data_IF_878852301802
#
_entry.id   IF_878852301802
#
_cell.length_a   1.000
_cell.length_b   1.000
_cell.length_c   1.000
_cell.angle_alpha   90.00
_cell.angle_beta   90.00
_cell.angle_gamma   90.00
#
_symmetry.space_group_name_H-M   'P 1'
#
loop_
_entity.id
_entity.type
_entity.pdbx_description
1 polymer ?
#
# COMPACT_ATOMS: atom_id res chain seq x y z
N UNK A 1 26.01 9.82 5.69
CA UNK A 1 25.12 9.03 5.18
C UNK A 1 23.67 9.13 5.27
N UNK A 2 22.81 8.77 4.59
CA UNK A 2 21.53 8.43 4.79
C UNK A 2 21.11 7.45 4.77
N UNK A 3 20.98 6.65 5.62
CA UNK A 3 20.68 5.51 5.57
C UNK A 3 19.48 4.67 6.31
N UNK A 4 17.81 4.06 5.53
CA UNK A 4 16.57 4.04 5.84
C UNK A 4 16.49 2.52 6.52
N UNK A 5 15.87 1.66 6.96
CA UNK A 5 15.16 0.19 7.29
C UNK A 5 14.11 0.26 6.84
N UNK A 6 13.22 -0.33 6.69
CA UNK A 6 11.77 -0.65 6.20
C UNK A 6 11.44 -1.10 7.53
N UNK A 7 10.27 -0.92 7.78
CA UNK A 7 10.12 -1.68 9.31
C UNK A 7 8.10 -1.38 8.91
N UNK A 8 8.04 -2.58 10.24
CA UNK A 8 5.87 -2.68 10.01
C UNK A 8 5.79 -2.46 11.35
N UNK A 9 4.99 -1.58 11.24
CA UNK A 9 4.48 -0.83 12.57
C UNK A 9 3.87 -2.11 13.45
N UNK A 10 3.39 -3.11 13.39
CA UNK A 10 2.95 -4.04 14.11
C UNK A 10 4.31 -4.92 14.83
N UNK A 11 5.64 -4.77 13.94
CA UNK A 11 6.64 -5.30 14.77
C UNK A 11 7.59 -4.17 15.74
N UNK A 12 7.17 -3.09 15.34
CA UNK A 12 7.97 -1.98 16.32
C UNK A 12 7.45 -2.31 17.07
N UNK A 13 6.18 -1.74 17.17
CA UNK A 13 4.92 -1.85 18.68
C UNK A 13 5.29 -3.31 19.59
N UNK A 14 5.18 -4.42 18.73
CA UNK A 14 5.13 -5.68 19.61
C UNK A 14 7.05 -5.84 20.36
N UNK A 15 8.13 -5.78 19.83
CA UNK A 15 9.51 -5.38 20.18
C UNK A 15 9.61 -4.55 21.02
N UNK A 16 8.39 -3.36 21.35
CA UNK A 16 8.28 -1.64 22.04
C UNK A 16 9.31 -0.94 21.49
N UNK A 17 8.83 0.32 21.18
CA UNK A 17 9.30 1.39 20.18
C UNK A 17 10.82 1.36 20.68
N UNK A 18 10.86 1.68 21.91
CA UNK A 18 12.44 2.24 22.17
C UNK A 18 13.71 1.55 22.11
N UNK A 19 12.90 -0.19 22.32
CA UNK A 19 13.76 -1.21 22.08
C UNK A 19 14.19 -1.23 20.68
N UNK A 20 13.06 -1.34 19.74
CA UNK A 20 13.28 -1.90 18.19
C UNK A 20 14.17 -0.52 17.62
N UNK A 21 13.76 0.63 18.18
CA UNK A 21 14.48 1.79 17.62
C UNK A 21 15.94 1.95 17.91
N UNK A 22 15.84 1.96 19.24
CA UNK A 22 17.33 1.88 19.36
C UNK A 22 18.44 0.28 19.10
N UNK A 23 17.87 -0.95 18.56
CA UNK A 23 18.50 -1.80 18.14
C UNK A 23 18.66 -1.16 16.22
N UNK A 24 17.88 -0.41 15.71
CA UNK A 24 17.52 -0.05 14.49
C UNK A 24 18.77 1.26 14.76
N UNK A 25 19.06 2.15 15.38
CA UNK A 25 19.62 2.99 15.33
C UNK A 25 21.34 2.39 15.85
N UNK A 26 21.49 1.73 16.98
CA UNK A 26 22.88 1.36 18.13
C UNK A 26 23.20 0.37 16.69
N UNK A 27 22.86 -0.59 16.57
CA UNK A 27 22.89 -2.23 16.10
C UNK A 27 23.40 -2.36 14.54
N UNK A 28 22.24 -1.70 13.63
CA UNK A 28 21.95 -1.66 12.58
C UNK A 28 22.30 -0.16 12.08
N UNK A 29 22.80 0.73 12.39
CA UNK A 29 23.46 1.77 12.27
C UNK A 29 22.69 2.85 11.08
N UNK A 30 21.28 2.65 10.83
CA UNK A 30 20.11 3.44 10.01
C UNK A 30 20.43 4.74 11.37
N UNK A 31 20.06 5.79 10.00
CA UNK A 31 19.92 7.25 10.58
C UNK A 31 18.41 7.35 10.36
N UNK A 32 17.07 6.42 9.81
CA UNK A 32 16.02 6.72 9.71
C UNK A 32 15.49 5.03 9.47
N UNK A 33 13.89 5.65 9.61
CA UNK A 33 13.36 4.12 9.58
C UNK A 33 11.87 4.68 8.33
N UNK A 34 11.99 3.74 7.65
CA UNK A 34 10.20 3.85 6.84
C UNK A 34 9.22 3.02 6.85
N UNK A 35 7.91 3.40 7.61
CA UNK A 35 7.08 2.98 8.17
C UNK A 35 6.45 2.32 7.50
N UNK A 36 5.45 1.19 7.59
CA UNK A 36 4.52 0.98 6.46
C UNK A 36 3.31 1.34 7.28
N UNK A 37 3.04 2.16 6.50
CA UNK A 37 1.35 3.07 7.33
C UNK A 37 0.23 3.23 6.51
N UNK A 38 0.61 2.39 4.78
CA UNK A 38 -0.28 1.57 4.07
C UNK A 38 0.12 0.61 3.97
N UNK A 39 -0.43 -0.53 4.01
CA UNK A 39 0.16 -1.86 3.75
C UNK A 39 -1.27 -2.92 3.14
N UNK A 40 -0.93 -3.19 2.21
CA UNK A 40 -1.57 -4.53 1.46
C UNK A 40 -1.36 -6.03 2.36
N UNK A 41 -2.30 -7.03 1.82
CA UNK A 41 -2.00 -8.30 2.36
C UNK A 41 -0.53 -9.04 2.49
N UNK A 42 -0.40 -10.03 3.13
CA UNK A 42 0.44 -10.96 3.07
C UNK A 42 0.90 -11.77 4.50
N UNK A 43 2.57 -12.70 4.19
CA UNK A 43 2.38 -13.28 5.54
C UNK A 43 3.65 -13.12 6.00
N UNK A 44 3.81 -12.90 6.88
CA UNK A 44 4.93 -12.19 7.73
C UNK A 44 5.60 -13.13 8.61
N UNK A 45 7.06 -12.96 8.69
CA UNK A 45 7.55 -13.92 9.84
C UNK A 45 8.47 -12.91 10.64
N UNK A 46 8.49 -12.99 11.91
CA UNK A 46 8.79 -11.95 12.90
C UNK A 46 9.89 -12.70 14.12
N UNK A 47 10.68 -13.31 13.56
CA UNK A 47 11.83 -14.27 15.06
C UNK A 47 11.71 -13.71 15.79
N UNK A 48 11.75 -12.01 15.75
CA UNK A 48 12.79 -11.73 17.03
C UNK A 48 10.91 -10.84 18.20
N UNK A 49 10.19 -10.59 17.61
CA UNK A 49 8.74 -10.15 18.19
C UNK A 49 7.95 -11.01 18.91
N UNK A 50 7.34 -10.47 20.10
CA UNK A 50 6.23 -11.56 20.77
C UNK A 50 5.38 -12.03 20.33
N UNK A 51 4.98 -13.29 20.50
CA UNK A 51 4.45 -14.77 19.74
C UNK A 51 3.00 -14.29 19.61
N UNK A 52 2.59 -14.75 18.20
CA UNK A 52 3.11 -15.23 17.15
C UNK A 52 4.09 -15.35 16.47
N UNK A 53 5.21 -15.73 15.82
CA UNK A 53 6.23 -15.19 15.30
C UNK A 53 5.89 -15.13 13.84
N UNK A 54 4.70 -16.11 13.15
CA UNK A 54 4.47 -15.68 12.19
C UNK A 54 2.58 -14.88 12.08
N UNK A 55 2.54 -13.73 11.39
CA UNK A 55 1.48 -12.46 10.68
C UNK A 55 1.03 -12.41 9.75
N UNK A 56 -0.19 -13.02 10.14
CA UNK A 56 -1.12 -12.46 8.31
C UNK A 56 -1.65 -11.16 8.71
N UNK A 57 -1.13 -10.09 7.86
CA UNK A 57 -1.77 -8.50 7.95
C UNK A 57 -3.35 -8.66 7.31
N UNK A 58 -3.64 -7.77 8.12
CA UNK A 58 -4.94 -7.66 7.67
C UNK A 58 -5.50 -7.06 6.58
N UNK A 59 -4.88 -6.65 5.81
CA UNK A 59 -4.60 -6.33 4.56
C UNK A 59 -5.26 -5.23 3.72
N UNK A 60 -4.68 -3.93 3.18
CA UNK A 60 -5.37 -2.76 2.62
C UNK A 60 -5.46 -2.09 3.57
N UNK A 61 -4.54 -2.08 4.76
CA UNK A 61 -5.17 -1.19 5.87
C UNK A 61 -4.48 -0.04 6.42
N UNK A 62 -4.41 1.34 6.64
CA UNK A 62 -3.53 2.47 7.12
C UNK A 62 -3.26 1.99 8.66
N UNK A 63 -2.28 2.23 9.27
CA UNK A 63 -2.00 2.31 10.23
C UNK A 63 -1.47 3.59 11.17
N UNK A 64 -2.37 4.42 11.30
CA UNK A 64 -2.55 5.83 11.54
C UNK A 64 -3.97 6.24 11.87
N UNK A 65 -4.30 7.54 12.71
CA UNK A 65 -5.22 8.09 12.76
C UNK A 65 -5.97 8.51 11.10
N UNK A 66 -6.87 8.14 10.19
CA UNK A 66 -6.73 9.14 9.22
C UNK A 66 -7.90 10.10 9.74
N UNK A 67 -7.67 11.78 8.81
CA UNK A 67 -8.35 12.48 9.02
C UNK A 67 -9.57 12.07 7.79
N UNK A 68 -10.59 11.92 8.60
CA UNK A 68 -11.86 11.17 7.50
C UNK A 68 -12.24 12.48 6.64
N UNK A 69 -12.15 13.51 7.06
CA UNK A 69 -13.01 15.41 6.34
C UNK A 69 -12.01 15.10 4.73
N UNK A 70 -10.70 14.79 4.79
CA UNK A 70 -9.62 14.52 3.62
C UNK A 70 -10.66 13.77 2.40
N UNK A 71 -11.22 12.92 2.57
CA UNK A 71 -11.39 11.71 2.21
C UNK A 71 -12.66 11.80 1.57
N UNK A 72 -13.24 11.77 0.18
CA UNK A 72 -14.43 11.35 -0.43
C UNK A 72 -15.15 10.41 -0.17
N UNK A 73 -15.89 9.61 -1.28
CA UNK A 73 -16.10 8.73 -1.73
C UNK A 73 -15.53 7.24 -1.00
N UNK A 74 -14.35 6.95 -1.42
CA UNK A 74 -13.58 6.16 -1.10
C UNK A 74 -13.08 6.58 0.79
N UNK A 75 -13.10 5.72 2.12
CA UNK A 75 -12.03 6.26 3.02
C UNK A 75 -11.24 5.20 3.60
N UNK A 76 -10.22 5.12 4.05
CA UNK A 76 -9.04 4.50 4.22
C UNK A 76 -9.48 3.28 5.33
N UNK A 77 -9.02 2.16 5.09
CA UNK A 77 -9.86 1.06 6.15
C UNK A 77 -8.70 1.11 7.08
N UNK A 78 -8.88 1.49 8.68
CA UNK A 78 -8.36 1.63 9.76
C UNK A 78 -8.16 -0.01 10.34
N UNK A 79 -6.41 -0.55 10.36
CA UNK A 79 -6.23 -1.16 10.82
C UNK A 79 -6.34 -1.64 12.16
N UNK A 80 -6.67 -3.12 12.70
CA UNK A 80 -7.45 -3.28 14.26
C UNK A 80 -6.11 -2.59 15.22
N UNK A 81 -4.89 -2.70 15.11
CA UNK A 81 -3.90 -2.11 16.12
C UNK A 81 -3.83 -0.84 15.84
N UNK A 82 -4.54 0.10 15.02
CA UNK A 82 -4.46 1.62 14.85
C UNK A 82 -6.38 2.06 15.27
N UNK A 83 -7.09 1.29 15.62
CA UNK A 83 -8.38 1.67 15.99
C UNK A 83 -8.64 1.93 17.26
N UNK A 84 -7.52 2.19 17.83
CA UNK A 84 -7.81 2.86 19.39
C UNK A 84 -6.57 3.82 20.03
N UNK A 85 -5.70 3.67 19.04
CA UNK A 85 -4.33 4.61 19.13
C UNK A 85 -3.93 4.99 17.56
N UNK A 86 -2.77 5.85 17.70
CA UNK A 86 -1.90 5.91 16.36
C UNK A 86 -0.62 5.28 16.82
N UNK A 87 -0.76 4.29 15.65
CA UNK A 87 0.97 3.67 15.76
C UNK A 87 2.07 5.06 15.29
N UNK A 88 1.51 5.08 14.18
CA UNK A 88 2.53 6.10 13.35
C UNK A 88 2.88 7.40 14.21
N UNK A 89 1.64 8.18 14.62
CA UNK A 89 2.30 8.95 15.46
C UNK A 89 3.29 8.49 16.57
N UNK A 90 2.75 7.77 17.23
CA UNK A 90 3.58 7.30 18.74
C UNK A 90 4.91 7.04 18.13
N UNK A 91 5.26 6.05 16.99
CA UNK A 91 6.70 5.58 15.99
C UNK A 91 7.27 7.07 16.37
N UNK A 92 6.49 8.05 15.55
CA UNK A 92 7.31 9.73 14.96
C UNK A 92 7.82 9.77 16.46
N UNK A 93 6.90 10.47 17.57
CA UNK A 93 7.72 10.52 19.09
C UNK A 93 8.50 10.02 19.37
N UNK A 94 8.77 8.62 19.23
CA UNK A 94 9.45 7.87 19.89
C UNK A 94 11.20 7.83 19.02
N UNK A 95 10.89 7.76 17.64
CA UNK A 95 11.81 7.96 16.64
C UNK A 95 12.67 9.63 17.10
N UNK A 96 11.61 10.43 16.90
CA UNK A 96 12.15 11.88 17.45
C UNK A 96 13.66 11.92 18.88
N UNK A 97 12.97 11.18 19.69
CA UNK A 97 13.76 11.15 21.10
C UNK A 97 14.70 10.15 20.56
N UNK A 98 14.85 9.32 19.92
CA UNK A 98 16.26 8.25 19.63
C UNK A 98 17.11 9.07 18.13
N UNK A 99 16.35 10.42 17.76
CA UNK A 99 17.39 11.07 16.64
C UNK A 99 17.02 10.21 15.26
N UNK A 100 16.12 9.33 15.00
CA UNK A 100 16.03 8.84 14.04
C UNK A 100 14.73 9.74 13.23
N UNK A 101 14.86 10.09 11.81
CA UNK A 101 14.07 10.27 10.54
C UNK A 101 13.25 9.31 10.68
N UNK A 102 11.75 9.15 9.98
CA UNK A 102 10.68 8.32 9.59
C UNK A 102 10.15 9.09 8.64
N UNK A 103 9.82 8.10 7.78
CA UNK A 103 9.36 8.14 6.34
C UNK A 103 8.14 6.83 6.46
N UNK A 104 7.22 7.57 5.47
CA UNK A 104 5.83 6.91 5.19
C UNK A 104 5.87 5.95 4.20
N UNK A 105 6.08 4.83 4.47
CA UNK A 105 5.87 3.87 3.33
C UNK A 105 4.53 3.76 3.04
N UNK A 106 3.80 3.92 1.91
CA UNK A 106 2.53 4.06 1.83
C UNK A 106 2.23 3.14 -0.08
N UNK A 107 1.89 2.24 0.60
CA UNK A 107 1.39 1.17 -0.08
C UNK A 107 -0.24 1.86 -0.89
N UNK A 108 -0.31 2.48 -2.11
CA UNK A 108 -1.80 3.04 -2.99
C UNK A 108 -2.81 2.05 -3.37
N UNK A 109 -2.21 1.91 -4.69
CA UNK A 109 -3.46 1.65 -5.69
C UNK A 109 -3.17 -0.60 -5.59
N UNK A 110 -2.30 -0.99 -4.70
CA UNK A 110 -2.52 -2.77 -4.22
C UNK A 110 -3.44 -2.77 -3.00
N UNK A 111 -4.83 -2.33 -3.19
CA UNK A 111 -5.86 -2.49 -2.35
C UNK A 111 -7.38 -3.73 -2.13
N UNK A 112 -6.85 -5.24 -2.44
CA UNK A 112 -7.45 -6.24 -2.41
C UNK A 112 -8.82 -5.83 -2.10
N UNK A 113 -8.71 -4.97 -0.91
CA UNK A 113 -9.77 -5.25 0.07
C UNK A 113 -10.75 -3.92 -0.27
N UNK A 114 -10.67 -3.23 -0.85
CA UNK A 114 -11.09 -2.33 -1.81
C UNK A 114 -11.55 -3.03 -3.07
N UNK A 115 -10.74 -3.63 -3.91
CA UNK A 115 -11.08 -3.83 -5.25
C UNK A 115 -12.30 -5.33 -4.98
N UNK A 116 -11.89 -5.92 -3.50
CA UNK A 116 -13.34 -7.01 -4.01
C UNK A 116 -14.61 -6.25 -3.44
N UNK A 117 -14.43 -5.11 -2.34
CA UNK A 117 -15.69 -4.34 -2.23
C UNK A 117 -16.55 -3.65 -3.51
N UNK A 118 -15.39 -2.98 -4.09
CA UNK A 118 -15.70 -2.17 -5.35
C UNK A 118 -15.15 -2.44 -6.58
N UNK A 119 -15.42 -3.65 -7.07
CA UNK A 119 -14.97 -4.16 -8.29
C UNK A 119 -15.22 -3.55 -9.07
N UNK A 120 -15.73 -2.26 -9.61
CA UNK A 120 -15.92 -1.33 -10.67
C UNK A 120 -14.51 -0.60 -10.27
N UNK A 121 -13.81 0.20 -9.10
CA UNK A 121 -12.56 0.65 -9.05
C UNK A 121 -11.29 0.06 -9.80
N UNK A 122 -11.38 -1.44 -9.97
CA UNK A 122 -10.14 -2.17 -9.98
C UNK A 122 -9.72 -1.79 -11.69
N UNK A 123 -9.00 -2.67 -11.87
CA UNK A 123 -8.61 -2.57 -13.47
C UNK A 123 -9.01 -3.65 -14.02
N UNK A 124 -9.44 -3.72 -15.56
CA UNK A 124 -10.34 -4.87 -15.97
C UNK A 124 -9.54 -5.35 -16.99
N UNK A 125 -9.63 -6.82 -16.89
CA UNK A 125 -9.07 -7.04 -18.49
C UNK A 125 -9.57 -7.24 -19.46
N UNK A 126 -9.06 -7.76 -20.59
CA UNK A 126 -9.77 -7.41 -22.15
C UNK A 126 -11.48 -8.39 -22.07
N UNK A 127 -11.60 -9.29 -21.02
CA UNK A 127 -12.52 -9.61 -20.94
C UNK A 127 -13.62 -9.42 -19.97
N UNK A 128 -13.38 -8.06 -19.57
CA UNK A 128 -14.06 -7.58 -18.47
C UNK A 128 -14.05 -7.99 -17.10
N UNK A 129 -13.10 -8.61 -16.40
CA UNK A 129 -12.93 -9.62 -15.30
C UNK A 129 -12.04 -8.54 -14.37
N UNK A 130 -12.70 -7.96 -13.09
CA UNK A 130 -12.02 -6.82 -12.47
C UNK A 130 -10.58 -7.58 -11.68
N UNK A 131 -9.43 -7.29 -12.31
CA UNK A 131 -8.11 -7.76 -10.93
C UNK A 131 -8.59 -7.01 -10.09
N UNK A 132 -8.96 -7.79 -9.10
CA UNK A 132 -9.18 -7.14 -7.45
C UNK A 132 -7.95 -6.47 -6.44
N UNK A 133 -6.84 -6.82 -6.68
CA UNK A 133 -5.72 -6.71 -6.29
C UNK A 133 -5.13 -4.87 -6.21
N UNK A 134 -5.54 -4.30 -7.76
CA UNK A 134 -5.25 -3.54 -8.01
C UNK A 134 -6.36 -2.26 -8.64
N UNK A 135 -6.37 -1.39 -7.55
CA UNK A 135 -7.30 -0.21 -8.12
C UNK A 135 -6.77 0.44 -9.59
N UNK A 136 -7.88 1.45 -10.34
CA UNK A 136 -7.16 1.97 -11.68
C UNK A 136 -6.74 3.13 -11.22
N UNK A 137 -6.00 3.86 -11.57
CA UNK A 137 -4.86 4.84 -11.55
C UNK A 137 -5.60 5.92 -12.38
N UNK A 138 -6.49 5.35 -13.47
CA UNK A 138 -7.22 6.37 -14.66
C UNK A 138 -8.61 6.47 -14.14
N UNK A 139 -9.18 5.58 -12.54
CA UNK A 139 -10.11 6.32 -12.51
C UNK A 139 -10.33 7.69 -11.59
N UNK A 140 -11.15 8.69 -11.67
CA UNK A 140 -10.85 9.52 -10.52
C UNK A 140 -11.32 9.76 -9.44
N UNK A 141 -12.22 8.99 -9.05
CA UNK A 141 -12.34 8.21 -7.42
C UNK A 141 -11.08 7.93 -6.51
N UNK A 142 -10.40 6.91 -7.23
CA UNK A 142 -9.13 6.49 -7.17
C UNK A 142 -8.21 7.59 -6.91
N UNK A 143 -7.95 8.20 -7.74
CA UNK A 143 -6.99 9.52 -7.97
C UNK A 143 -7.19 10.45 -6.80
N UNK A 144 -8.57 10.87 -6.33
CA UNK A 144 -8.66 11.70 -5.06
C UNK A 144 -8.52 10.97 -3.83
N UNK A 145 -8.90 9.47 -3.89
CA UNK A 145 -8.52 8.88 -2.68
C UNK A 145 -6.85 8.44 -2.88
N UNK A 146 -5.89 8.43 -3.83
CA UNK A 146 -4.69 8.25 -3.34
C UNK A 146 -4.11 9.94 -3.28
N UNK A 147 -4.82 10.98 -3.18
CA UNK A 147 -4.35 12.14 -3.44
C UNK A 147 -4.48 12.44 -1.80
N UNK A 148 -5.88 12.23 -1.19
CA UNK A 148 -6.00 12.38 -0.23
C UNK A 148 -5.58 12.17 0.70
N UNK A 149 -4.93 10.49 0.52
CA UNK A 149 -4.00 9.92 1.62
C UNK A 149 -2.54 10.36 1.68
N UNK A 150 -2.20 10.69 0.52
CA UNK A 150 -1.04 11.40 0.58
C UNK A 150 -0.79 13.13 1.06
N UNK A 151 -2.08 13.73 1.01
CA UNK A 151 -2.51 15.13 1.68
C UNK A 151 -2.35 14.74 3.55
N UNK A 152 -2.83 13.96 3.90
CA UNK A 152 -2.91 13.37 5.30
C UNK A 152 -1.98 12.80 5.86
N UNK A 153 -1.17 12.54 5.38
CA UNK A 153 0.41 12.21 5.40
C UNK A 153 1.16 13.16 5.28
N UNK A 154 0.65 14.19 4.89
CA UNK A 154 1.83 15.63 4.32
C UNK A 154 2.51 16.55 5.61
N UNK A 155 1.14 16.42 6.65
CA UNK A 155 0.53 17.84 7.13
C UNK A 155 0.83 17.60 8.61
N UNK A 156 1.44 17.94 9.61
CA UNK A 156 1.47 17.98 10.95
C UNK A 156 1.93 16.43 12.19
N UNK A 157 2.43 15.41 11.11
CA UNK A 157 3.20 14.52 11.46
C UNK A 157 4.51 14.26 12.09
N UNK A 158 5.17 15.11 11.69
CA UNK A 158 6.84 14.91 11.84
C UNK A 158 7.47 14.05 10.93
N UNK A 159 6.87 13.53 9.74
CA UNK A 159 7.30 12.82 8.34
C UNK A 159 8.22 13.57 8.01
N UNK A 160 9.41 12.83 7.39
CA UNK A 160 10.71 13.19 6.88
C UNK A 160 9.93 12.83 5.08
N UNK A 161 10.49 12.09 4.83
CA UNK A 161 9.09 11.97 3.29
C UNK A 161 8.42 10.94 3.41
N UNK A 162 7.60 10.87 2.09
CA UNK A 162 6.39 9.84 2.04
C UNK A 162 6.62 9.04 0.75
N UNK A 163 6.88 8.06 0.66
CA UNK A 163 7.42 6.95 -0.23
C UNK A 163 5.83 6.47 -0.98
N UNK A 164 5.81 6.49 -1.67
CA UNK A 164 4.75 5.79 -2.60
C UNK A 164 5.31 4.33 -3.14
N UNK A 165 4.53 3.48 -2.46
CA UNK A 165 4.49 2.06 -3.41
C UNK A 165 3.50 1.92 -4.26
N UNK A 166 3.21 0.72 -5.56
CA UNK A 166 2.00 0.89 -6.18
C UNK A 166 1.50 1.71 -6.70
N UNK A 167 1.66 2.77 -7.36
CA UNK A 167 1.08 3.75 -8.20
C UNK A 167 1.13 3.60 -9.35
N UNK A 168 0.99 2.44 -9.26
CA UNK A 168 1.31 1.65 -11.20
C UNK A 168 -0.04 1.00 -11.59
N UNK A 169 -0.27 0.41 -12.36
CA UNK A 169 -1.04 -1.17 -13.25
C UNK A 169 -0.40 -2.15 -12.61
N UNK A 170 -0.80 -2.53 -11.78
CA UNK A 170 0.06 -3.79 -10.88
C UNK A 170 -0.21 -5.56 -11.72
N UNK A 171 -0.87 -5.76 -13.15
CA UNK A 171 -0.54 -6.30 -13.99
C UNK A 171 -1.41 -7.58 -13.91
N UNK A 172 -1.52 -8.57 -14.96
CA UNK A 172 -1.74 -10.04 -14.68
C UNK A 172 -1.59 -10.98 -13.55
N UNK A 173 -0.74 -11.38 -13.69
CA UNK A 173 0.08 -12.35 -12.20
C UNK A 173 0.58 -11.05 -11.15
N UNK A 174 0.10 -11.63 -10.01
CA UNK A 174 0.57 -10.69 -8.82
C UNK A 174 0.36 -11.38 -7.08
N UNK A 175 0.46 -12.91 -7.76
CA UNK A 175 1.07 -14.12 -6.49
C UNK A 175 -0.31 -14.13 -5.77
N UNK A 176 -1.53 -13.21 -5.70
CA UNK A 176 -2.36 -13.87 -5.18
C UNK A 176 -2.54 -15.40 -4.64
N UNK A 177 -3.18 -15.25 -3.41
CA UNK A 177 -3.52 -16.73 -2.81
C UNK A 177 -3.72 -17.30 -2.94
N UNK A 178 -3.41 -18.70 -3.44
CA UNK A 178 -3.21 -19.68 -4.63
C UNK A 178 -3.64 -19.30 -6.28
N UNK A 179 -3.25 -18.15 -6.88
CA UNK A 179 -3.04 -18.09 -8.16
C UNK A 179 -2.89 -19.42 -8.79
N UNK A 180 -3.52 -19.70 -10.27
CA UNK A 180 -3.67 -20.44 -11.10
C UNK A 180 -4.46 -20.17 -12.40
N UNK A 181 -2.90 -20.56 -13.07
CA UNK A 181 -2.98 -20.23 -14.72
C UNK A 181 -3.41 -21.46 -15.70
N UNK A 182 -2.72 -22.75 -15.02
CA UNK A 182 -3.62 -23.62 -15.77
C UNK A 182 -2.73 -24.14 -17.34
N UNK A 183 -2.17 -22.67 -17.71
CA UNK A 183 -1.77 -22.97 -18.73
C UNK A 183 -0.51 -21.97 -18.83
N UNK A 184 0.93 -22.05 -19.63
CA UNK A 184 1.80 -20.77 -19.31
C UNK A 184 1.41 -19.65 -20.43
N UNK A 185 1.16 -18.53 -19.32
CA UNK A 185 1.27 -17.20 -20.18
C UNK A 185 2.73 -17.10 -20.34
N UNK A 186 2.81 -16.41 -21.87
CA UNK A 186 4.51 -16.09 -22.09
C UNK A 186 4.13 -14.62 -21.56
N UNK A 187 4.96 -13.54 -22.21
CA UNK A 187 5.34 -12.23 -21.50
C UNK A 187 4.09 -11.35 -22.35
N UNK A 188 3.85 -11.71 -23.94
CA UNK A 188 2.42 -10.74 -24.32
C UNK A 188 1.43 -10.96 -23.60
N UNK A 189 0.82 -12.35 -23.72
CA UNK A 189 -0.39 -12.64 -22.63
C UNK A 189 -0.56 -11.84 -21.56
N UNK A 190 0.68 -11.94 -20.32
CA UNK A 190 0.57 -11.64 -19.28
C UNK A 190 0.26 -9.87 -19.37
N UNK A 191 1.12 -9.29 -20.52
CA UNK A 191 1.23 -7.67 -20.66
C UNK A 191 -0.52 -7.34 -21.37
N UNK A 192 -1.08 -8.02 -22.14
CA UNK A 192 -2.22 -7.86 -22.64
C UNK A 192 -2.94 -8.09 -20.97
N UNK A 193 -3.14 -8.97 -20.68
CA UNK A 193 -3.85 -9.22 -19.49
C UNK A 193 -3.78 -8.33 -18.35
N UNK A 194 -2.33 -8.13 -17.99
CA UNK A 194 -2.48 -6.29 -17.34
C UNK A 194 -2.79 -5.14 -18.06
N UNK A 195 -2.91 -4.83 -18.77
CA UNK A 195 -3.53 -3.71 -19.37
C UNK A 195 -4.64 -3.09 -18.74
N UNK A 196 -5.57 -2.55 -18.71
CA UNK A 196 -6.84 -1.92 -18.53
C UNK A 196 -7.60 -1.63 -19.17
N UNK A 197 -9.08 -2.73 -19.20
CA UNK A 197 -10.49 -1.77 -20.62
C UNK A 197 -11.41 -1.14 -18.79
N UNK A 198 -11.27 -0.50 -18.19
CA UNK A 198 -12.25 -0.12 -17.54
C UNK A 198 -12.61 1.08 -18.38
N UNK A 199 -13.85 1.48 -17.89
CA UNK A 199 -14.16 2.68 -18.85
C UNK A 199 -13.26 4.27 -18.89
N UNK A 200 -13.20 4.78 -18.07
CA UNK A 200 -11.34 5.33 -17.78
C UNK A 200 -10.58 5.06 -18.59
N UNK A 201 -9.79 3.79 -18.46
CA UNK A 201 -8.62 3.73 -19.40
C UNK A 201 -9.22 3.40 -20.76
N UNK A 202 -10.25 2.89 -21.55
CA UNK A 202 -11.08 3.23 -22.49
C UNK A 202 -10.84 4.97 -22.79
N UNK A 203 -11.28 5.27 -22.36
CA UNK A 203 -11.69 6.88 -22.81
C UNK A 203 -9.87 7.64 -22.53
N UNK A 204 -8.86 7.31 -21.92
CA UNK A 204 -7.76 7.77 -21.91
C UNK A 204 -6.62 6.82 -23.01
N UNK A 205 -7.39 6.35 -23.56
CA UNK A 205 -6.57 5.58 -24.24
C UNK A 205 -6.97 6.26 -25.75
N UNK A 206 -8.38 6.51 -26.13
CA UNK A 206 -8.93 6.69 -27.08
C UNK A 206 -8.85 8.28 -27.37
N UNK A 207 -8.36 9.03 -25.78
CA UNK A 207 -7.59 10.57 -26.35
C UNK A 207 -6.13 10.63 -27.01
N UNK A 208 -5.43 8.95 -25.92
CA UNK A 208 -4.05 9.39 -27.01
C UNK A 208 -4.10 8.73 -28.28
N UNK A 209 -5.09 8.77 -28.81
CA UNK A 209 -5.13 8.17 -30.27
C UNK A 209 -4.81 6.42 -30.51
N UNK A 210 -5.19 5.72 -29.32
CA UNK A 210 -5.36 4.38 -29.45
C UNK A 210 -6.83 3.80 -29.49
N UNK A 211 -7.18 2.87 -30.32
CA UNK A 211 -8.99 1.92 -29.87
C UNK A 211 -8.37 1.04 -29.28
N UNK A 212 -8.43 1.36 -28.04
CA UNK A 212 -8.51 -0.32 -27.00
C UNK A 212 -9.96 -1.35 -27.17
N UNK A 213 -10.77 -0.55 -28.46
CA UNK A 213 -11.64 -2.20 -29.12
C UNK A 213 -11.12 -3.05 -29.59
N UNK A 214 -9.99 -2.09 -30.44
CA UNK A 214 -9.32 -3.30 -31.43
C UNK A 214 -8.21 -4.44 -30.96
N UNK A 215 -7.76 -4.25 -29.69
CA UNK A 215 -7.19 -5.06 -28.56
C UNK A 215 -7.95 -6.24 -28.08
N UNK A 216 -9.28 -6.20 -28.28
CA UNK A 216 -10.09 -7.44 -27.60
C UNK A 216 -10.66 -8.42 -28.86
#
# INVERSE_FOLDING_TARGET
MRSIMWAYPWDLLGEGLETALGTIKDTARQTGISVAVSYHHGRFLNPQGERPALRFAEGSRVYFQPNLRLYGEIRPNVATLAQTRDPLAETVRAAERAGLAVHAWTVVLHNTSLGTQRPDLCLQTPFGDPLIHSVCPANPSVRAYAQALAHDLAHGRGLAEIELEAVNYLGFGHGYHHEKTGVPLDGWHAFLLGLCFCPHCRAAAKAAGADAARVH
#
